data_IF_303498653418
#
_entry.id   IF_303498653418
#
_cell.length_a   1.000
_cell.length_b   1.000
_cell.length_c   1.000
_cell.angle_alpha   90.00
_cell.angle_beta   90.00
_cell.angle_gamma   90.00
#
_symmetry.space_group_name_H-M   'P 1'
#
loop_
_entity.id
_entity.type
_entity.pdbx_description
1 polymer ?
#
# COMPACT_ATOMS: atom_id res chain seq x y z
N UNK A 1 15.13 6.03 17.77
CA UNK A 1 14.75 6.42 15.81
C UNK A 1 14.40 5.50 15.65
N UNK A 2 13.36 5.34 15.12
CA UNK A 2 12.65 4.30 14.12
C UNK A 2 13.32 4.53 12.99
N UNK A 3 13.21 5.53 12.07
CA UNK A 3 13.81 5.75 10.53
C UNK A 3 14.68 7.48 11.19
N UNK A 4 15.67 7.18 10.51
CA UNK A 4 16.66 8.43 9.80
C UNK A 4 16.13 8.59 8.22
N UNK A 5 15.51 9.36 7.68
CA UNK A 5 15.94 10.06 6.50
C UNK A 5 16.33 10.17 5.25
N UNK A 6 17.81 10.35 6.57
CA UNK A 6 18.70 10.22 5.69
C UNK A 6 19.67 9.13 5.77
N UNK A 7 19.01 7.94 5.99
CA UNK A 7 19.20 6.81 5.68
C UNK A 7 18.30 6.06 4.42
N UNK A 8 17.87 6.62 4.30
CA UNK A 8 16.90 6.30 2.89
C UNK A 8 17.35 6.38 1.54
N UNK A 9 17.98 5.28 0.63
CA UNK A 9 18.91 5.04 -0.08
C UNK A 9 18.31 5.77 -1.61
N UNK A 10 16.73 5.81 -1.67
CA UNK A 10 16.17 6.54 -2.79
C UNK A 10 15.90 8.15 -2.31
N UNK A 11 16.40 8.42 -1.53
CA UNK A 11 16.25 10.03 -0.82
C UNK A 11 17.32 11.01 -1.55
N UNK A 12 17.26 11.73 -2.82
CA UNK A 12 18.55 12.17 -2.99
C UNK A 12 18.72 13.45 -1.92
N UNK A 13 20.05 13.85 -1.81
CA UNK A 13 20.53 14.87 -0.49
C UNK A 13 19.95 16.03 -0.85
N UNK A 14 19.91 16.50 -1.75
CA UNK A 14 19.34 17.84 -2.07
C UNK A 14 17.73 17.89 -1.70
N UNK A 15 16.79 16.83 -1.69
CA UNK A 15 15.24 16.39 -1.77
C UNK A 15 15.19 16.51 0.26
N UNK A 16 15.88 15.71 0.77
CA UNK A 16 16.04 15.94 2.58
C UNK A 16 15.15 16.48 2.94
N UNK A 17 15.85 18.38 3.24
CA UNK A 17 15.05 18.90 3.42
C UNK A 17 13.15 18.96 3.24
N UNK A 18 12.87 18.95 2.14
CA UNK A 18 11.36 19.05 1.44
C UNK A 18 10.88 17.50 1.22
N UNK A 19 11.43 16.72 2.36
CA UNK A 19 10.55 15.03 2.08
C UNK A 19 9.79 15.63 3.80
N UNK A 20 8.20 14.69 3.37
CA UNK A 20 7.76 14.32 4.28
C UNK A 20 7.49 12.92 4.90
N UNK A 21 7.50 12.68 6.25
CA UNK A 21 7.30 11.77 6.01
C UNK A 21 5.68 11.43 6.80
N UNK A 22 4.77 10.59 5.34
CA UNK A 22 3.81 10.20 5.70
C UNK A 22 2.95 9.33 6.56
N UNK A 23 3.28 8.34 6.78
CA UNK A 23 3.12 7.34 8.10
C UNK A 23 4.08 6.40 7.94
N UNK A 24 3.57 5.56 8.95
CA UNK A 24 4.60 3.77 9.26
C UNK A 24 3.32 2.97 9.21
N UNK A 25 4.00 1.58 8.51
CA UNK A 25 2.85 0.07 9.19
C UNK A 25 4.06 -0.62 9.96
N UNK A 26 3.54 -1.52 10.58
CA UNK A 26 4.64 -2.59 11.24
C UNK A 26 3.87 -4.10 10.59
N UNK A 27 4.62 -4.83 10.80
CA UNK A 27 4.49 -6.09 10.17
C UNK A 27 4.30 -7.07 11.73
N UNK A 28 3.35 -7.84 11.35
CA UNK A 28 2.62 -8.33 12.83
C UNK A 28 3.76 -8.98 13.78
N UNK A 29 4.89 -9.29 12.78
CA UNK A 29 5.75 -9.98 13.73
C UNK A 29 6.85 -9.08 14.65
N UNK A 30 6.59 -7.60 13.40
CA UNK A 30 7.49 -6.60 14.30
C UNK A 30 8.91 -6.53 12.92
N UNK A 31 8.89 -7.56 12.35
CA UNK A 31 10.32 -7.37 11.84
C UNK A 31 10.84 -6.75 10.88
N UNK A 32 9.42 -5.95 10.00
CA UNK A 32 9.56 -4.90 9.30
C UNK A 32 8.61 -3.83 9.45
N UNK A 33 9.33 -2.49 9.19
CA UNK A 33 8.47 -1.70 8.83
C UNK A 33 8.30 -1.58 7.32
N UNK A 34 6.99 -0.85 7.40
CA UNK A 34 6.92 -0.15 5.74
C UNK A 34 6.43 1.62 6.05
N UNK A 35 7.53 2.19 5.74
CA UNK A 35 7.18 3.73 5.77
C UNK A 35 6.72 4.46 4.69
N UNK A 36 6.01 6.10 4.30
CA UNK A 36 5.44 6.34 3.46
C UNK A 36 5.97 7.68 3.43
N UNK A 37 6.89 8.34 2.34
CA UNK A 37 7.38 9.11 2.28
C UNK A 37 6.92 10.14 1.10
N UNK A 38 6.56 11.40 0.55
CA UNK A 38 6.75 12.09 -0.15
C UNK A 38 7.98 13.17 0.08
N UNK A 39 8.78 12.56 -1.13
CA UNK A 39 9.97 13.07 -1.39
C UNK A 39 9.87 14.39 -2.31
N UNK A 40 10.16 15.73 -1.58
CA UNK A 40 10.40 16.79 -2.60
C UNK A 40 8.70 17.44 -2.09
N UNK A 41 8.22 17.42 -1.15
CA UNK A 41 6.72 17.83 -1.32
C UNK A 41 5.98 17.98 -2.82
N UNK A 42 5.82 16.60 -3.27
CA UNK A 42 5.63 16.80 -4.56
C UNK A 42 3.98 16.23 -4.45
N UNK A 43 3.38 15.74 -3.34
CA UNK A 43 1.86 15.00 -3.16
C UNK A 43 1.93 13.59 -4.25
N UNK A 44 3.53 13.33 -4.19
CA UNK A 44 3.54 11.89 -4.72
C UNK A 44 4.09 10.93 -3.44
N UNK A 45 3.62 10.07 -2.98
CA UNK A 45 4.09 8.94 -1.77
C UNK A 45 4.77 7.59 -2.62
N UNK A 46 6.13 7.80 -2.21
CA UNK A 46 6.86 6.63 -2.15
C UNK A 46 7.41 5.72 -0.60
N UNK A 47 6.71 4.76 -1.07
CA UNK A 47 7.01 3.31 0.19
C UNK A 47 8.00 2.68 0.39
N UNK A 48 8.75 2.96 1.23
CA UNK A 48 10.21 2.08 1.53
C UNK A 48 9.82 1.09 2.70
N UNK A 49 11.01 0.57 2.48
CA UNK A 49 10.94 -0.57 3.92
C UNK A 49 12.14 -0.59 4.32
N UNK A 50 12.13 -1.07 6.25
CA UNK A 50 13.15 -1.12 7.33
C UNK A 50 13.30 -2.63 7.67
N UNK A 51 14.19 -3.25 7.53
CA UNK A 51 14.10 -4.62 8.40
C UNK A 51 14.10 -4.08 9.71
N UNK A 52 13.83 -4.41 11.19
CA UNK A 52 14.46 -4.10 12.19
C UNK A 52 14.65 -5.01 12.82
N UNK A 53 15.44 -6.30 12.51
CA UNK A 53 16.29 -7.36 12.85
C UNK A 53 17.34 -6.87 12.63
N UNK A 54 18.05 -6.24 11.50
CA UNK A 54 19.65 -5.97 10.92
C UNK A 54 19.27 -4.34 10.97
N UNK A 55 17.89 -3.39 11.11
CA UNK A 55 18.24 -2.07 11.03
C UNK A 55 18.59 -1.46 9.98
N UNK A 56 18.25 -2.07 9.03
CA UNK A 56 18.57 -1.14 7.54
C UNK A 56 17.51 -1.23 6.64
N UNK A 57 17.81 0.05 6.35
CA UNK A 57 16.55 0.27 4.84
C UNK A 57 16.95 -0.51 3.78
N UNK A 58 15.73 -1.29 3.50
CA UNK A 58 15.98 -2.38 1.72
C UNK A 58 16.13 -1.06 1.22
N UNK A 59 16.54 -1.16 0.06
CA UNK A 59 16.74 -0.83 -1.30
C UNK A 59 15.53 -0.64 -2.14
N UNK A 60 14.45 -1.37 -1.98
CA UNK A 60 13.19 -1.46 -2.69
C UNK A 60 12.44 -0.44 -2.00
N UNK A 61 11.50 -0.23 -3.37
CA UNK A 61 10.35 1.45 -2.96
C UNK A 61 9.86 0.52 -4.07
N UNK A 62 8.25 1.58 -3.59
CA UNK A 62 7.18 1.41 -4.17
C UNK A 62 6.53 2.73 -4.21
N UNK A 63 6.36 3.07 -5.46
CA UNK A 63 5.94 4.67 -6.10
C UNK A 63 4.67 4.39 -6.48
N UNK A 64 3.84 6.13 -5.94
CA UNK A 64 2.40 6.19 -6.59
C UNK A 64 1.73 5.56 -5.40
N UNK A 65 2.02 5.94 -3.98
CA UNK A 65 1.26 4.40 -3.27
C UNK A 65 0.24 5.54 -2.74
N UNK A 66 -0.96 5.13 -2.45
CA UNK A 66 -1.95 5.31 -1.32
C UNK A 66 -1.74 4.87 -0.50
N UNK A 67 -2.41 3.90 -0.62
CA UNK A 67 -2.42 3.43 1.31
C UNK A 67 -2.05 2.09 0.97
N UNK A 68 -1.16 1.59 2.21
CA UNK A 68 -0.23 0.42 2.54
C UNK A 68 -0.50 -0.55 4.14
N UNK A 69 -0.66 -1.66 3.22
CA UNK A 69 -1.07 -2.64 4.84
C UNK A 69 -0.18 -3.60 4.28
N UNK A 70 0.23 -4.46 5.51
CA UNK A 70 0.71 -5.68 5.78
C UNK A 70 -0.40 -7.41 5.71
N UNK A 71 0.15 -7.91 4.35
CA UNK A 71 -0.51 -9.54 4.58
C UNK A 71 0.27 -10.17 5.62
N UNK A 72 0.29 -12.00 5.09
CA UNK A 72 1.92 -12.60 5.98
C UNK A 72 2.85 -12.28 5.82
N UNK A 73 3.47 -12.49 7.05
CA UNK A 73 5.30 -12.48 6.35
C UNK A 73 5.76 -11.26 5.61
N UNK A 74 6.76 -11.16 4.74
CA UNK A 74 6.62 -10.18 4.10
C UNK A 74 5.91 -9.56 2.70
N UNK A 75 4.82 -10.11 2.43
CA UNK A 75 3.82 -9.87 1.62
C UNK A 75 3.29 -8.56 2.53
N UNK A 76 2.68 -7.66 1.14
CA UNK A 76 1.95 -6.15 1.81
C UNK A 76 1.12 -6.27 0.60
N UNK A 77 0.16 -5.49 0.61
CA UNK A 77 -0.71 -5.44 0.01
C UNK A 77 -0.63 -3.62 -0.12
N UNK A 78 -1.37 -2.57 -1.11
CA UNK A 78 -0.87 -1.33 -1.53
C UNK A 78 -1.99 -1.16 -2.70
N UNK A 79 -2.65 0.20 -2.40
CA UNK A 79 -3.24 0.97 -3.62
C UNK A 79 -2.19 1.78 -4.34
N UNK A 80 -2.02 1.09 -5.61
CA UNK A 80 -1.53 2.27 -6.63
C UNK A 80 -2.29 3.56 -7.31
N UNK A 81 -1.67 4.98 -6.98
CA UNK A 81 -2.27 6.14 -7.29
C UNK A 81 -2.27 6.52 -8.87
N UNK A 82 -2.64 6.51 -10.10
CA UNK A 82 -2.76 7.28 -11.18
C UNK A 82 -1.72 8.52 -11.34
N UNK A 83 -0.83 8.35 -12.40
CA UNK A 83 0.32 9.00 -12.08
C UNK A 83 -0.17 10.71 -12.35
N UNK A 84 -1.40 10.93 -12.84
CA UNK A 84 -1.79 12.62 -13.46
C UNK A 84 -2.74 12.78 -12.41
N UNK A 85 -3.98 11.99 -11.58
CA UNK A 85 -4.67 11.98 -10.89
C UNK A 85 -4.73 11.88 -9.24
N UNK A 86 -3.04 11.50 -9.29
CA UNK A 86 -2.95 11.14 -7.85
C UNK A 86 -3.87 10.27 -7.58
N UNK A 87 -5.17 9.77 -7.71
CA UNK A 87 -6.14 8.93 -7.61
C UNK A 87 -5.82 7.19 -7.22
N UNK A 88 -6.07 6.95 -6.10
CA UNK A 88 -6.16 5.45 -5.82
C UNK A 88 -6.95 4.73 -6.69
N UNK A 89 -6.58 3.62 -7.53
CA UNK A 89 -7.43 2.94 -8.74
C UNK A 89 -7.00 1.57 -8.72
N UNK A 90 -6.11 1.20 -8.11
CA UNK A 90 -5.42 0.00 -8.32
C UNK A 90 -4.87 -0.97 -6.87
N UNK A 91 -5.14 -1.98 -6.76
CA UNK A 91 -4.34 -2.92 -5.63
C UNK A 91 -3.58 -3.52 -5.88
N UNK A 92 -2.31 -3.73 -5.10
CA UNK A 92 -1.29 -4.85 -5.44
C UNK A 92 -0.64 -5.48 -4.37
N UNK A 93 -0.66 -6.71 -4.82
CA UNK A 93 0.09 -7.63 -4.08
C UNK A 93 1.41 -7.58 -3.76
N UNK A 94 2.46 -7.05 -3.10
CA UNK A 94 3.76 -7.07 -3.26
C UNK A 94 4.50 -8.02 -2.63
N UNK A 95 5.83 -8.79 -2.61
CA UNK A 95 6.70 -9.51 -1.42
C UNK A 95 7.89 -8.97 -1.68
N UNK A 96 8.14 -8.11 -0.24
CA UNK A 96 9.27 -7.69 -0.16
C UNK A 96 10.46 -8.30 0.12
N UNK A 97 10.13 -9.38 0.04
CA UNK A 97 11.65 -10.47 -0.27
C UNK A 97 12.25 -10.78 -1.74
N UNK A 98 10.67 -11.20 -2.66
CA UNK A 98 11.15 -11.35 -4.15
C UNK A 98 11.11 -10.44 -4.65
N UNK A 99 10.38 -9.35 -4.27
CA UNK A 99 9.98 -8.59 -5.44
C UNK A 99 8.88 -8.90 -6.75
N UNK A 100 8.13 -9.78 -6.39
CA UNK A 100 7.42 -9.97 -6.98
C UNK A 100 6.08 -9.32 -7.07
N UNK A 101 5.54 -8.70 -7.94
CA UNK A 101 3.87 -8.35 -7.47
C UNK A 101 3.30 -8.44 -8.54
N UNK A 102 1.99 -8.42 -8.07
CA UNK A 102 0.61 -9.19 -8.34
C UNK A 102 -0.31 -7.97 -8.28
N UNK A 103 -0.93 -7.31 -9.93
CA UNK A 103 -2.29 -6.54 -9.69
C UNK A 103 -3.17 -7.61 -9.74
N UNK A 104 -4.16 -7.66 -7.84
CA UNK A 104 -5.45 -7.96 -7.58
C UNK A 104 -6.73 -7.27 -7.84
N UNK A 105 -6.45 -6.22 -7.91
CA UNK A 105 -7.83 -5.33 -7.90
C UNK A 105 -7.62 -4.15 -8.90
N UNK A 106 -8.57 -3.61 -10.07
CA UNK A 106 -8.13 -2.59 -10.46
C UNK A 106 -9.67 -1.75 -10.86
N UNK A 107 -9.96 -0.14 -10.91
CA UNK A 107 -11.41 0.45 -11.13
C UNK A 107 -10.47 1.29 -12.01
N UNK A 108 -10.83 1.46 -13.47
CA UNK A 108 -10.60 2.25 -14.26
C UNK A 108 -11.55 3.22 -14.01
N UNK A 109 -12.66 3.12 -13.79
CA UNK A 109 -13.36 3.93 -13.79
C UNK A 109 -13.40 5.47 -12.61
N UNK A 110 -12.85 6.80 -13.97
CA UNK A 110 -11.86 7.96 -13.01
C UNK A 110 -12.42 8.71 -12.00
N UNK A 111 -14.19 8.05 -11.58
CA UNK A 111 -14.57 8.70 -10.56
C UNK A 111 -14.87 8.06 -9.46
N UNK A 112 -13.77 6.90 -9.64
CA UNK A 112 -14.20 6.05 -8.39
C UNK A 112 -12.86 5.64 -7.43
N UNK A 113 -12.69 5.54 -6.20
CA UNK A 113 -11.64 5.99 -5.36
C UNK A 113 -11.51 4.46 -4.81
N UNK A 114 -10.32 4.02 -4.98
CA UNK A 114 -10.05 2.50 -3.89
C UNK A 114 -9.61 2.62 -2.56
N UNK A 115 -9.96 1.70 -1.92
CA UNK A 115 -8.99 1.66 -0.73
C UNK A 115 -9.12 0.61 0.09
N UNK A 116 -8.06 0.53 0.77
CA UNK A 116 -7.80 -0.88 1.14
C UNK A 116 -7.74 -0.94 2.79
N UNK A 117 -7.96 -1.87 3.33
CA UNK A 117 -8.32 -1.85 4.84
C UNK A 117 -8.30 -3.33 5.49
N UNK A 118 -8.19 -4.06 6.49
CA UNK A 118 -7.59 -4.89 6.68
C UNK A 118 -8.93 -5.69 8.32
N UNK A 119 -9.36 -6.82 8.19
CA UNK A 119 -10.48 -7.15 9.21
C UNK A 119 -10.05 -6.94 10.90
N UNK A 120 -10.93 -7.18 11.23
CA UNK A 120 -10.56 -7.10 12.83
C UNK A 120 -10.07 -8.43 13.55
N UNK A 121 -9.76 -9.30 12.72
CA UNK A 121 -9.32 -10.79 13.14
C UNK A 121 -8.22 -11.08 12.05
N UNK A 122 -7.90 -9.67 11.50
CA UNK A 122 -6.57 -9.80 10.41
C UNK A 122 -6.53 -11.23 9.42
N UNK A 123 -8.06 -11.79 8.94
CA UNK A 123 -8.16 -12.60 8.33
C UNK A 123 -7.76 -12.54 6.83
N UNK A 124 -8.57 -10.65 6.75
CA UNK A 124 -8.73 -10.64 5.49
C UNK A 124 -8.67 -8.86 4.87
N UNK A 125 -8.13 -9.44 4.07
CA UNK A 125 -8.17 -7.65 3.39
C UNK A 125 -9.39 -7.33 2.68
N UNK A 126 -9.67 -6.13 2.87
CA UNK A 126 -11.02 -5.57 2.27
C UNK A 126 -10.31 -4.52 1.48
N UNK A 127 -10.92 -4.64 -0.03
CA UNK A 127 -11.07 -3.31 -0.50
C UNK A 127 -12.50 -2.85 -1.63
N UNK A 128 -12.19 -1.87 -0.91
CA UNK A 128 -13.55 -0.52 -1.23
C UNK A 128 -13.18 -0.12 -2.87
N UNK A 129 -13.94 0.00 -3.95
CA UNK A 129 -14.36 0.86 -4.90
C UNK A 129 -15.38 2.00 -4.45
N UNK A 130 -15.54 3.22 -4.53
CA UNK A 130 -16.38 3.94 -4.22
C UNK A 130 -16.24 5.38 -4.63
N UNK A 131 -17.57 5.86 -4.79
CA UNK A 131 -17.28 7.46 -4.26
C UNK A 131 -18.48 8.08 -3.95
N UNK A 132 -18.82 9.30 -3.93
CA UNK A 132 -19.41 10.06 -2.83
C UNK A 132 -21.06 9.16 -2.80
N UNK A 133 -21.56 8.65 -3.58
CA UNK A 133 -23.19 7.87 -4.03
C UNK A 133 -23.05 6.49 -4.45
N UNK A 134 -22.28 6.25 -4.74
CA UNK A 134 -22.20 4.34 -4.32
C UNK A 134 -21.14 3.90 -4.00
N UNK A 135 -20.84 2.96 -3.86
CA UNK A 135 -19.60 1.63 -2.87
C UNK A 135 -19.80 0.32 -3.22
N UNK A 136 -18.56 -0.61 -3.53
CA UNK A 136 -18.88 -1.90 -3.90
C UNK A 136 -17.33 -2.46 -3.15
N UNK A 137 -17.76 -3.49 -2.48
CA UNK A 137 -16.85 -4.09 -1.49
C UNK A 137 -16.20 -5.66 -1.96
N UNK A 138 -15.02 -5.76 -1.96
CA UNK A 138 -14.30 -7.10 -2.25
C UNK A 138 -13.71 -7.78 -1.16
N UNK A 139 -13.13 -8.60 -1.29
CA UNK A 139 -12.50 -9.37 -0.02
C UNK A 139 -11.01 -10.09 -0.73
N UNK A 140 -10.11 -10.46 -0.35
CA UNK A 140 -9.49 -11.43 -0.54
C UNK A 140 -8.78 -12.12 1.12
N UNK A 141 -7.98 -13.60 1.01
CA UNK A 141 -7.81 -13.67 2.38
C UNK A 141 -6.40 -13.48 2.39
N UNK A 142 -5.96 -12.73 3.28
CA UNK A 142 -4.68 -12.15 4.03
C UNK A 142 -3.55 -13.47 4.52
N UNK A 143 -3.20 -14.17 3.12
CA UNK A 143 -2.33 -15.17 2.81
C UNK A 143 -0.98 -14.89 2.17
N UNK A 144 0.26 -16.10 2.11
CA UNK A 144 1.24 -15.86 1.31
C UNK A 144 0.75 -16.09 -0.04
N UNK A 145 0.01 -17.22 -0.24
CA UNK A 145 -0.60 -17.84 -1.54
C UNK A 145 -1.03 -16.69 -2.22
N UNK A 146 -0.02 -16.43 -3.93
CA UNK A 146 -0.48 -15.61 -4.98
C UNK A 146 -1.95 -16.16 -5.72
N UNK A 147 -1.88 -17.65 -5.07
CA UNK A 147 -3.60 -18.12 -5.37
C UNK A 147 -4.52 -17.87 -5.01
N UNK A 148 -4.51 -17.55 -3.50
CA UNK A 148 -5.44 -17.21 -2.91
C UNK A 148 -5.97 -15.65 -2.58
N UNK A 149 -5.11 -15.10 -3.08
CA UNK A 149 -5.19 -13.75 -3.10
C UNK A 149 -5.89 -13.28 -4.13
N UNK A 150 -6.66 -13.63 -5.16
CA UNK A 150 -8.27 -13.16 -5.33
C UNK A 150 -8.85 -12.81 -5.04
N UNK A 151 -9.30 -11.61 -5.28
CA UNK A 151 -10.58 -10.78 -4.17
C UNK A 151 -11.83 -11.76 -4.73
N UNK A 152 -12.60 -11.71 -4.14
CA UNK A 152 -14.04 -11.99 -4.63
C UNK A 152 -15.11 -10.97 -4.13
N UNK A 153 -15.76 -10.44 -4.99
CA UNK A 153 -17.29 -9.61 -4.50
C UNK A 153 -17.80 -9.89 -3.56
N UNK A 154 -17.82 -8.97 -2.02
CA UNK A 154 -18.37 -9.27 -1.36
C UNK A 154 -19.81 -8.74 -1.18
N UNK A 155 -19.95 -7.14 -1.93
CA UNK A 155 -21.28 -6.28 -2.20
C UNK A 155 -21.00 -5.43 -3.15
N UNK A 156 -21.83 -6.12 -4.19
CA UNK A 156 -22.27 -5.32 -5.25
C UNK A 156 -22.38 -4.00 -5.54
N UNK A 157 -22.16 -2.77 -6.17
CA UNK A 157 -22.29 -1.51 -6.24
C UNK A 157 -23.28 -1.40 -5.94
N UNK A 158 -24.06 -0.92 -4.98
CA UNK A 158 -25.67 -0.29 -4.84
C UNK A 158 -25.35 1.40 -4.96
N UNK A 159 -25.84 2.04 -5.70
CA UNK A 159 -26.83 3.62 -5.55
C UNK A 159 -27.18 3.80 -4.40
N UNK A 160 -27.15 4.72 -3.16
CA UNK A 160 -27.89 5.85 -2.97
C UNK A 160 -29.03 6.25 -3.68
N UNK A 161 -30.11 5.54 -2.91
CA UNK A 161 -31.34 5.79 -3.18
C UNK A 161 -31.98 7.03 -3.04
#
# INVERSE_FOLDING_TARGET
MILDICEVPFIPAKLLRQTLIEGFKISDDHSLIAFKVDIGNMERVTAGFKDMTTGKVLKTKLTNVGDIIFGCGRTVFYTECDADSNRPYKVVRYDVRTGDSQTIFMDDNPTHYVDIGITKDKKYIVINSNTKEDSEVWVTERTESLQETLPRKLITRVKDV
#
